data_IF_291883884632
#
_entry.id   IF_291883884632
#
_cell.length_a   1.000
_cell.length_b   1.000
_cell.length_c   1.000
_cell.angle_alpha   90.00
_cell.angle_beta   90.00
_cell.angle_gamma   90.00
#
_symmetry.space_group_name_H-M   'P 1'
#
loop_
_entity.id
_entity.type
_entity.pdbx_description
1 polymer ?
#
# COMPACT_ATOMS: atom_id res chain seq x y z
N UNK A 1 -8.82 -25.86 3.17
CA UNK A 1 -8.24 -24.24 2.97
C UNK A 1 -9.03 -24.62 1.63
N UNK A 2 -9.20 -22.90 0.90
CA UNK A 2 -10.11 -22.47 0.32
C UNK A 2 -9.93 -22.68 -1.03
N UNK A 3 -8.46 -23.47 -0.92
CA UNK A 3 -8.31 -23.54 -2.46
C UNK A 3 -8.47 -24.82 -2.98
N UNK A 4 -8.34 -25.72 -1.59
CA UNK A 4 -8.94 -27.60 -2.17
C UNK A 4 -10.41 -27.12 -2.31
N UNK A 5 -11.13 -26.58 -1.53
CA UNK A 5 -12.53 -26.20 -1.56
C UNK A 5 -12.81 -25.81 -3.19
N UNK A 6 -12.44 -24.82 -3.50
CA UNK A 6 -12.62 -23.93 -4.75
C UNK A 6 -12.42 -25.15 -6.01
N UNK A 7 -11.17 -26.23 -5.87
CA UNK A 7 -11.09 -27.07 -6.68
C UNK A 7 -11.42 -28.59 -6.86
N UNK A 8 -12.17 -28.24 -5.55
CA UNK A 8 -13.15 -29.53 -5.53
C UNK A 8 -14.01 -30.00 -6.84
N UNK A 9 -14.39 -31.54 -6.76
CA UNK A 9 -15.45 -31.56 -7.88
C UNK A 9 -16.96 -31.56 -7.64
N UNK A 10 -16.92 -30.84 -5.79
CA UNK A 10 -18.65 -30.17 -5.56
C UNK A 10 -17.88 -28.58 -5.24
N UNK A 11 -17.18 -28.41 -6.09
CA UNK A 11 -16.91 -26.52 -5.69
C UNK A 11 -18.05 -25.65 -6.28
N UNK A 12 -18.48 -24.58 -5.56
CA UNK A 12 -19.67 -23.67 -5.90
C UNK A 12 -19.45 -23.29 -7.56
N UNK A 13 -20.16 -23.26 -8.42
CA UNK A 13 -20.66 -22.85 -9.92
C UNK A 13 -19.72 -21.63 -10.27
N UNK A 14 -19.50 -20.77 -9.05
CA UNK A 14 -18.77 -19.83 -10.01
C UNK A 14 -17.58 -19.58 -9.46
N UNK A 15 -17.09 -21.02 -9.20
CA UNK A 15 -15.42 -21.32 -9.33
C UNK A 15 -15.69 -22.17 -10.82
N UNK A 16 -14.87 -21.60 -11.79
CA UNK A 16 -14.95 -21.62 -12.95
C UNK A 16 -13.79 -22.72 -13.43
N UNK A 17 -14.46 -24.08 -13.51
CA UNK A 17 -13.44 -25.26 -14.09
C UNK A 17 -12.56 -25.25 -15.52
N UNK A 18 -13.39 -24.28 -16.52
CA UNK A 18 -12.54 -24.00 -18.13
C UNK A 18 -13.44 -22.84 -18.77
N UNK A 19 -12.25 -21.95 -19.24
CA UNK A 19 -12.69 -21.43 -20.54
C UNK A 19 -14.33 -20.18 -20.41
N UNK A 20 -14.76 -20.13 -19.10
CA UNK A 20 -16.05 -18.89 -19.32
C UNK A 20 -15.10 -17.20 -19.88
N UNK A 21 -15.92 -16.44 -20.41
CA UNK A 21 -15.14 -15.61 -21.07
C UNK A 21 -14.78 -14.13 -20.30
N UNK A 22 -14.53 -15.01 -19.38
CA UNK A 22 -13.94 -13.89 -18.28
C UNK A 22 -12.69 -13.80 -17.64
N UNK A 23 -12.58 -11.71 -17.35
CA UNK A 23 -11.11 -12.35 -17.09
C UNK A 23 -10.80 -13.18 -15.91
N UNK A 24 -9.41 -13.72 -15.58
CA UNK A 24 -9.07 -15.08 -14.90
C UNK A 24 -8.99 -14.09 -13.56
N UNK A 25 -8.60 -12.73 -13.22
CA UNK A 25 -8.65 -12.24 -11.92
C UNK A 25 -10.21 -12.53 -11.55
N UNK A 26 -10.59 -11.71 -12.54
CA UNK A 26 -12.06 -11.32 -11.84
C UNK A 26 -13.07 -12.89 -11.65
N UNK A 27 -12.84 -14.01 -11.93
CA UNK A 27 -13.19 -15.43 -12.26
C UNK A 27 -12.78 -15.77 -10.73
N UNK A 28 -11.65 -15.62 -10.55
CA UNK A 28 -11.14 -15.99 -9.29
C UNK A 28 -11.53 -15.21 -7.77
N UNK A 29 -11.91 -14.17 -8.25
CA UNK A 29 -12.69 -13.21 -7.28
C UNK A 29 -13.97 -13.78 -6.98
N UNK A 30 -14.77 -14.19 -8.12
CA UNK A 30 -16.21 -14.73 -8.19
C UNK A 30 -16.10 -16.04 -7.15
N UNK A 31 -14.95 -16.79 -7.65
CA UNK A 31 -14.89 -18.10 -6.87
C UNK A 31 -14.78 -17.67 -5.27
N UNK A 32 -14.02 -16.98 -5.06
CA UNK A 32 -13.36 -16.65 -3.79
C UNK A 32 -14.05 -15.98 -2.58
N UNK A 33 -15.22 -15.09 -3.53
CA UNK A 33 -16.28 -14.45 -2.99
C UNK A 33 -17.66 -15.82 -2.71
N UNK A 34 -17.58 -16.51 -3.30
CA UNK A 34 -18.52 -18.17 -3.49
C UNK A 34 -17.91 -18.74 -2.26
N UNK A 35 -16.87 -18.61 -1.99
CA UNK A 35 -16.35 -19.75 -1.10
C UNK A 35 -16.32 -18.89 0.37
N UNK A 36 -17.05 -17.64 0.50
CA UNK A 36 -17.00 -16.83 1.55
C UNK A 36 -15.69 -15.88 2.00
N UNK A 37 -14.82 -16.37 1.45
CA UNK A 37 -13.72 -15.76 1.83
C UNK A 37 -13.84 -13.79 1.67
N UNK A 38 -13.39 -12.96 2.32
CA UNK A 38 -13.22 -11.42 2.28
C UNK A 38 -12.43 -10.88 1.79
N UNK A 39 -12.18 -10.20 1.08
CA UNK A 39 -11.67 -9.71 0.00
C UNK A 39 -10.62 -8.04 1.52
N UNK A 40 -9.62 -8.03 1.41
CA UNK A 40 -8.80 -7.53 2.27
C UNK A 40 -8.57 -5.78 1.89
N UNK A 41 -8.56 -5.06 2.98
CA UNK A 41 -8.14 -3.81 2.57
C UNK A 41 -6.61 -3.42 2.31
N UNK A 42 -6.29 -3.41 0.78
CA UNK A 42 -5.49 -2.91 0.65
C UNK A 42 -4.35 -1.51 0.48
N UNK A 43 -5.58 -0.71 0.88
CA UNK A 43 -4.59 0.55 0.80
C UNK A 43 -4.09 0.96 2.43
N UNK A 44 -3.51 2.14 2.33
CA UNK A 44 -2.43 2.78 3.20
C UNK A 44 -3.59 3.27 4.33
N UNK A 45 -2.92 3.22 5.89
CA UNK A 45 -3.20 3.64 6.74
C UNK A 45 -4.12 5.50 6.45
N UNK A 46 -3.93 5.95 5.63
CA UNK A 46 -4.42 7.34 4.65
C UNK A 46 -5.77 7.00 3.76
N UNK A 47 -5.81 5.54 3.31
CA UNK A 47 -6.63 5.34 2.41
C UNK A 47 -6.31 5.05 0.95
N UNK A 48 -5.17 5.54 0.73
CA UNK A 48 -4.61 5.59 -0.56
C UNK A 48 -3.80 4.64 -0.82
N UNK A 49 -4.06 3.74 -2.54
CA UNK A 49 -3.89 2.72 -3.44
C UNK A 49 -2.91 1.97 -2.78
N UNK A 50 -2.30 1.24 -3.00
CA UNK A 50 -1.05 0.16 -3.52
C UNK A 50 -0.80 -0.41 -4.20
N UNK A 51 -2.11 -0.98 -5.08
CA UNK A 51 -1.96 -1.82 -6.24
C UNK A 51 -2.46 -1.41 -7.64
N UNK A 52 -2.13 -0.88 -8.47
CA UNK A 52 -2.60 -0.33 -9.92
C UNK A 52 -2.78 -0.82 -11.07
N UNK A 53 -4.01 -1.05 -11.90
CA UNK A 53 -4.10 -1.68 -12.97
C UNK A 53 -3.55 -0.81 -14.37
N UNK A 54 -3.17 0.36 -14.18
CA UNK A 54 -2.36 1.00 -14.94
C UNK A 54 -0.99 1.83 -14.25
N UNK A 55 -0.47 2.37 -15.27
CA UNK A 55 1.01 2.90 -15.26
C UNK A 55 1.09 4.47 -13.80
N UNK A 56 2.15 4.40 -13.46
CA UNK A 56 2.17 5.41 -12.47
C UNK A 56 1.58 6.90 -13.35
N UNK A 57 1.85 6.95 -14.59
CA UNK A 57 1.78 8.45 -15.49
C UNK A 57 0.12 8.35 -15.54
N UNK A 58 -0.67 7.59 -15.52
CA UNK A 58 -2.06 7.37 -15.75
C UNK A 58 -2.61 7.74 -14.48
N UNK A 59 -2.02 7.29 -13.13
CA UNK A 59 -2.64 7.75 -11.89
C UNK A 59 -2.03 9.23 -11.41
N UNK A 60 -0.44 9.68 -11.76
CA UNK A 60 -0.04 10.91 -11.45
C UNK A 60 -0.45 11.54 -11.96
N UNK A 61 -0.68 11.91 -13.33
CA UNK A 61 -0.49 12.86 -14.19
C UNK A 61 -2.35 13.13 -14.83
N UNK A 62 -2.73 12.54 -13.91
CA UNK A 62 -4.40 12.86 -14.52
C UNK A 62 -4.71 12.81 -16.23
N UNK A 63 -4.25 11.83 -16.92
CA UNK A 63 -4.33 11.31 -17.75
C UNK A 63 -5.88 11.27 -18.19
N UNK A 64 -6.67 11.68 -19.12
CA UNK A 64 -8.61 11.29 -19.45
C UNK A 64 -8.69 9.75 -19.58
N UNK A 65 -7.47 9.13 -20.11
CA UNK A 65 -7.96 7.63 -19.95
C UNK A 65 -8.51 6.85 -18.68
N UNK A 66 -8.15 7.15 -17.51
CA UNK A 66 -8.83 6.39 -16.30
C UNK A 66 -10.34 6.79 -16.03
N UNK A 67 -10.81 8.45 -16.47
CA UNK A 67 -12.38 8.75 -16.64
C UNK A 67 -13.08 7.81 -17.21
N UNK A 68 -12.58 7.12 -18.52
CA UNK A 68 -13.35 6.63 -19.52
C UNK A 68 -13.27 5.03 -19.54
N UNK A 69 -12.80 4.56 -18.71
CA UNK A 69 -11.94 3.45 -18.51
C UNK A 69 -13.17 2.41 -17.24
N UNK A 70 -12.80 1.20 -17.63
CA UNK A 70 -13.82 0.12 -16.48
C UNK A 70 -13.63 0.60 -14.97
N UNK A 71 -12.09 1.02 -14.74
CA UNK A 71 -11.56 1.37 -13.34
C UNK A 71 -12.31 2.18 -12.28
N UNK A 72 -12.57 2.92 -12.84
CA UNK A 72 -13.44 4.11 -11.84
C UNK A 72 -14.30 3.35 -11.48
N UNK A 73 -15.49 2.13 -12.40
CA UNK A 73 -16.55 2.00 -12.02
C UNK A 73 -16.61 0.62 -11.40
N UNK A 74 -15.75 -0.02 -11.32
CA UNK A 74 -15.01 -1.40 -10.90
C UNK A 74 -14.26 -1.60 -9.52
N UNK A 75 -14.13 -0.30 -9.45
CA UNK A 75 -13.01 0.30 -7.60
C UNK A 75 -14.06 -0.07 -6.34
N UNK A 76 -13.44 -0.79 -5.63
CA UNK A 76 -14.51 -0.88 -4.83
C UNK A 76 -14.05 0.81 -3.89
N UNK A 77 -12.92 0.75 -3.51
CA UNK A 77 -12.19 2.13 -2.97
C UNK A 77 -11.90 3.61 -4.21
N UNK A 78 -12.94 4.38 -4.47
CA UNK A 78 -12.42 5.37 -5.04
C UNK A 78 -11.02 5.72 -4.90
N UNK A 79 -10.06 5.72 -5.65
CA UNK A 79 -8.90 6.54 -5.85
C UNK A 79 -9.10 8.08 -6.23
N UNK A 80 -8.12 8.90 -5.46
CA UNK A 80 -7.80 10.48 -5.87
C UNK A 80 -6.73 10.31 -7.75
N UNK A 81 -7.03 11.26 -8.02
CA UNK A 81 -5.94 11.20 -8.87
C UNK A 81 -4.76 12.80 -9.01
N UNK A 82 -3.41 12.25 -9.38
CA UNK A 82 -2.59 13.37 -8.73
C UNK A 82 -1.37 12.52 -7.61
N UNK A 83 -0.99 13.79 -7.42
CA UNK A 83 0.39 13.34 -6.29
C UNK A 83 -0.79 12.87 -4.78
N UNK A 84 -1.66 12.78 -4.82
CA UNK A 84 -3.05 11.74 -3.69
C UNK A 84 -3.31 10.62 -3.93
N UNK A 85 -3.11 10.38 -5.13
CA UNK A 85 -4.09 9.02 -5.59
C UNK A 85 -3.01 7.64 -4.96
N UNK A 86 -1.72 7.83 -4.55
CA UNK A 86 -0.88 6.66 -4.38
C UNK A 86 -0.52 6.96 -2.91
N UNK A 87 -0.51 5.92 -2.48
CA UNK A 87 0.61 5.41 -1.02
C UNK A 87 2.00 5.83 -0.99
N UNK A 88 2.90 6.33 -0.70
CA UNK A 88 4.31 6.43 -0.86
C UNK A 88 4.52 4.65 -0.06
N UNK A 89 3.99 4.13 0.19
CA UNK A 89 4.37 2.75 0.25
C UNK A 89 3.84 1.71 -0.57
N UNK A 90 3.05 2.40 -2.06
CA UNK A 90 3.02 1.63 -3.38
C UNK A 90 3.86 0.52 -3.58
N UNK A 91 3.41 -0.56 -4.30
CA UNK A 91 3.52 -1.95 -4.57
C UNK A 91 4.02 -1.86 -5.59
N UNK A 92 2.78 -1.99 -6.74
CA UNK A 92 3.02 -2.46 -8.39
C UNK A 92 1.84 -1.07 -9.19
N UNK A 93 2.53 -0.99 -10.42
CA UNK A 93 2.02 -0.19 -11.51
C UNK A 93 2.13 -1.28 -12.23
N UNK A 94 0.81 -1.43 -13.25
CA UNK A 94 1.07 -2.06 -14.34
C UNK A 94 1.67 -1.80 -16.13
N UNK A 95 1.71 -1.80 -17.15
CA UNK A 95 2.31 -1.61 -18.29
C UNK A 95 3.99 -0.92 -18.24
N UNK A 96 4.40 -0.77 -17.33
CA UNK A 96 5.72 -0.43 -16.98
C UNK A 96 6.63 -1.15 -18.10
N UNK A 97 7.22 -0.47 -18.89
CA UNK A 97 9.09 -0.91 -19.98
C UNK A 97 9.81 -1.25 -18.95
N UNK A 98 10.29 -2.51 -19.61
CA UNK A 98 11.89 -2.70 -18.99
C UNK A 98 12.78 -1.33 -19.19
N UNK A 99 12.81 -0.26 -19.67
CA UNK A 99 13.50 0.74 -19.31
C UNK A 99 13.29 1.65 -18.26
N UNK A 100 11.81 1.50 -18.18
CA UNK A 100 11.41 2.28 -16.85
C UNK A 100 11.28 1.64 -15.82
N UNK A 101 11.77 0.31 -15.56
CA UNK A 101 11.76 -0.72 -14.51
C UNK A 101 13.22 -0.14 -14.17
N UNK A 102 14.01 0.30 -14.99
CA UNK A 102 15.61 0.35 -14.80
C UNK A 102 15.96 1.62 -14.07
N UNK A 103 14.56 2.56 -14.87
CA UNK A 103 14.87 3.92 -14.14
C UNK A 103 14.40 4.08 -12.65
N UNK A 104 13.37 3.24 -12.46
CA UNK A 104 12.32 3.08 -11.10
C UNK A 104 13.48 2.73 -9.89
N UNK A 105 14.18 1.69 -10.77
CA UNK A 105 15.45 0.85 -9.74
C UNK A 105 16.32 2.30 -9.36
N UNK A 106 16.84 2.95 -10.37
CA UNK A 106 17.87 4.09 -10.32
C UNK A 106 17.44 5.43 -9.05
N UNK A 107 16.05 5.32 -9.40
CA UNK A 107 15.30 6.54 -8.57
C UNK A 107 15.53 5.84 -7.32
N UNK A 108 14.65 5.38 -6.95
CA UNK A 108 14.33 4.48 -5.68
C UNK A 108 14.83 3.79 -4.86
N UNK A 109 16.04 3.32 -5.65
CA UNK A 109 17.13 2.30 -4.51
C UNK A 109 18.71 3.13 -4.56
N UNK A 110 19.17 3.60 -5.58
CA UNK A 110 20.39 3.68 -6.04
C UNK A 110 20.80 5.79 -5.69
N UNK A 111 19.58 6.64 -6.58
CA UNK A 111 20.09 7.87 -6.21
C UNK A 111 19.77 8.28 -5.08
N UNK A 112 20.73 9.31 -4.04
CA UNK A 112 20.28 9.98 -3.01
C UNK A 112 20.41 11.19 -3.57
N UNK A 113 19.26 11.83 -3.80
CA UNK A 113 19.22 13.01 -3.45
C UNK A 113 20.14 14.00 -2.73
N UNK A 114 21.16 15.06 -2.83
CA UNK A 114 21.71 15.70 -2.32
C UNK A 114 20.81 16.81 -0.79
N UNK A 115 20.71 16.31 0.25
CA UNK A 115 20.06 16.85 1.20
C UNK A 115 19.15 16.65 1.46
N UNK A 116 18.41 15.29 0.88
CA UNK A 116 17.47 14.55 1.31
C UNK A 116 18.27 13.22 2.15
N UNK A 117 17.77 13.00 3.44
CA UNK A 117 17.74 11.46 4.27
C UNK A 117 16.82 10.94 3.88
N UNK A 118 16.49 9.51 2.79
CA UNK A 118 15.74 8.80 2.77
C UNK A 118 15.16 8.07 4.25
N UNK A 119 13.91 8.44 4.94
CA UNK A 119 13.30 7.71 5.45
C UNK A 119 12.97 6.51 5.33
N UNK A 120 13.09 5.60 4.43
CA UNK A 120 13.21 4.37 4.43
C UNK A 120 13.19 3.65 5.68
N UNK A 121 11.87 3.77 6.22
CA UNK A 121 12.19 3.22 7.55
C UNK A 121 12.14 1.81 8.12
N UNK A 122 13.54 1.40 8.31
CA UNK A 122 13.45 0.13 8.77
C UNK A 122 13.07 0.24 10.06
N UNK A 123 12.13 -0.94 10.62
CA UNK A 123 11.35 -1.12 12.08
C UNK A 123 12.64 -1.07 12.97
N UNK A 124 13.92 -1.17 12.95
CA UNK A 124 15.06 -0.57 13.69
C UNK A 124 15.30 0.64 14.15
N UNK A 125 14.88 1.35 12.90
CA UNK A 125 15.01 2.77 13.13
C UNK A 125 13.74 3.48 14.11
N UNK A 126 13.00 3.19 13.76
CA UNK A 126 11.17 3.56 14.61
C UNK A 126 11.79 2.95 16.37
N UNK A 127 12.37 1.79 16.07
CA UNK A 127 12.71 1.07 17.30
C UNK A 127 13.77 2.06 18.03
N UNK A 128 14.97 2.80 17.65
CA UNK A 128 16.30 3.37 17.93
C UNK A 128 15.26 4.87 18.07
N UNK A 129 14.50 5.51 17.62
CA UNK A 129 13.96 6.42 17.40
C UNK A 129 12.71 6.90 18.63
N UNK A 130 11.80 5.79 18.74
CA UNK A 130 10.88 5.62 20.46
C UNK A 130 11.72 5.25 21.28
N UNK A 131 12.89 4.68 21.63
CA UNK A 131 14.01 4.36 22.27
C UNK A 131 14.93 5.48 22.90
N UNK A 132 14.89 6.62 21.89
CA UNK A 132 15.73 7.66 21.76
C UNK A 132 14.61 8.82 22.48
N UNK A 133 13.64 8.69 22.09
CA UNK A 133 12.05 9.12 23.01
C UNK A 133 12.14 9.24 24.29
N UNK A 134 11.77 8.11 24.41
CA UNK A 134 11.68 7.50 25.60
C UNK A 134 12.78 7.66 27.42
N UNK A 135 14.29 7.80 26.31
CA UNK A 135 15.70 8.02 27.06
C UNK A 135 15.74 9.78 26.98
N UNK A 136 14.75 10.40 26.01
CA UNK A 136 14.80 11.92 26.57
C UNK A 136 13.52 12.45 27.74
N UNK A 137 12.21 11.89 27.40
CA UNK A 137 11.60 11.54 27.84
C UNK A 137 11.65 11.69 29.86
N UNK A 138 12.75 10.61 29.85
CA UNK A 138 13.04 10.08 31.07
C UNK A 138 14.03 11.15 31.47
N UNK A 139 15.55 11.40 30.74
CA UNK A 139 16.64 12.27 31.19
C UNK A 139 15.66 13.50 31.91
N UNK A 140 14.60 14.33 30.88
CA UNK A 140 13.99 15.57 31.38
C UNK A 140 12.95 15.59 31.98
N UNK A 141 12.39 14.07 32.13
CA UNK A 141 11.22 14.43 33.58
C UNK A 141 11.69 13.98 34.93
N UNK A 142 12.76 13.69 35.22
CA UNK A 142 13.99 13.13 36.17
C UNK A 142 14.28 15.31 36.80
N UNK A 143 14.22 16.09 35.58
CA UNK A 143 14.99 17.41 35.98
C UNK A 143 13.88 18.42 35.92
N UNK A 144 12.83 17.78 35.72
CA UNK A 144 11.75 19.06 36.25
C UNK A 144 10.80 19.00 37.39
N UNK A 145 11.30 17.48 37.60
CA UNK A 145 11.14 17.43 39.22
C UNK A 145 11.33 17.63 40.04
N UNK A 146 12.64 18.48 39.88
CA UNK A 146 13.79 18.79 40.69
C UNK A 146 13.35 20.04 40.74
N UNK A 147 12.94 20.92 40.11
CA UNK A 147 12.92 22.58 39.86
C UNK A 147 11.60 22.79 40.70
N UNK A 148 11.09 22.18 40.89
CA UNK A 148 9.50 22.31 41.47
C UNK A 148 9.42 22.06 43.19
N UNK A 149 10.07 21.17 43.99
CA UNK A 149 10.83 21.15 45.13
C UNK A 149 11.27 22.25 46.10
N UNK A 150 12.36 22.99 45.42
CA UNK A 150 12.68 24.16 45.98
C UNK A 150 12.05 25.72 45.88
N UNK A 151 10.84 25.41 45.56
CA UNK A 151 10.32 26.65 45.86
C UNK A 151 9.22 26.34 46.64
N UNK A 152 8.92 25.43 47.61
CA UNK A 152 8.18 24.86 48.50
C UNK A 152 9.18 25.02 49.68
N UNK A 153 9.71 25.52 50.19
CA UNK A 153 10.35 25.06 51.17
C UNK A 153 10.67 26.84 51.76
#
# INVERSE_FOLDING_TARGET
LFVEKGMSADHPKDCAEEHKQVAEDAGMSECLHSLSVKAGDSRDALGRGRFFPYSYQEHLIALSILHESWYPKYIYYPSEIGMNCCSDTAISFHYISPSTMYVLEYLLYHLRPHGVQSEVISTNEMNVALKNLRYSINKNGINHFRHLISLVA
#
